data_IF_701207572725
#
_entry.id   IF_701207572725
#
_cell.length_a   1.000
_cell.length_b   1.000
_cell.length_c   1.000
_cell.angle_alpha   90.00
_cell.angle_beta   90.00
_cell.angle_gamma   90.00
#
_symmetry.space_group_name_H-M   'P 1'
#
loop_
_entity.id
_entity.type
_entity.pdbx_description
1 polymer ?
#
# COMPACT_ATOMS: atom_id res chain seq x y z
N UNK A 1 -9.85 -32.94 51.32
CA UNK A 1 -9.32 -32.06 50.57
C UNK A 1 -9.21 -32.29 49.31
N UNK A 2 -9.38 -32.53 48.34
CA UNK A 2 -9.27 -33.51 46.95
C UNK A 2 -8.02 -32.38 46.21
N UNK A 3 -6.88 -32.64 46.09
CA UNK A 3 -5.88 -32.54 45.86
C UNK A 3 -5.95 -32.50 43.99
N UNK A 4 -6.39 -33.23 43.51
CA UNK A 4 -6.57 -33.45 42.08
C UNK A 4 -7.80 -32.46 41.87
N UNK A 5 -8.28 -32.59 42.34
CA UNK A 5 -9.47 -31.59 41.80
C UNK A 5 -8.83 -29.78 41.64
N UNK A 6 -7.94 -29.30 42.17
CA UNK A 6 -7.00 -27.96 42.55
C UNK A 6 -6.22 -28.36 40.54
N UNK A 7 -5.68 -29.63 40.61
CA UNK A 7 -5.02 -29.24 39.59
C UNK A 7 -5.76 -29.35 38.18
N UNK A 8 -6.81 -30.16 38.20
CA UNK A 8 -7.91 -30.14 37.55
C UNK A 8 -8.24 -28.67 36.64
N UNK A 9 -8.86 -27.86 37.68
CA UNK A 9 -8.82 -26.58 37.72
C UNK A 9 -8.50 -25.65 36.68
N UNK A 10 -6.94 -25.57 37.55
CA UNK A 10 -5.44 -24.99 37.05
C UNK A 10 -5.02 -25.11 35.47
N UNK A 11 -4.95 -26.63 35.22
CA UNK A 11 -5.12 -26.97 33.33
C UNK A 11 -6.06 -26.43 32.81
N UNK A 12 -7.64 -26.74 32.93
CA UNK A 12 -8.55 -25.73 32.50
C UNK A 12 -8.62 -24.62 32.23
N UNK A 13 -8.01 -24.12 33.15
CA UNK A 13 -7.58 -22.20 32.82
C UNK A 13 -6.57 -22.11 32.05
N UNK A 14 -5.49 -22.78 32.32
CA UNK A 14 -4.38 -22.43 31.48
C UNK A 14 -4.25 -23.04 29.79
N UNK A 15 -5.56 -23.69 29.61
CA UNK A 15 -5.91 -24.43 28.18
C UNK A 15 -6.57 -23.50 27.37
N UNK A 16 -8.01 -23.18 28.51
CA UNK A 16 -8.36 -21.87 28.03
C UNK A 16 -7.67 -20.33 27.32
N UNK A 17 -6.44 -20.01 28.45
CA UNK A 17 -5.96 -18.74 28.16
C UNK A 17 -4.79 -19.15 26.76
N UNK A 18 -4.49 -20.36 26.25
CA UNK A 18 -3.74 -20.22 25.47
C UNK A 18 -4.38 -20.56 24.29
N UNK A 19 -5.53 -21.22 24.15
CA UNK A 19 -6.32 -21.18 23.12
C UNK A 19 -7.05 -19.47 22.91
N UNK A 20 -7.16 -18.96 23.73
CA UNK A 20 -7.86 -17.19 23.64
C UNK A 20 -6.73 -16.27 22.80
N UNK A 21 -5.56 -17.22 23.37
CA UNK A 21 -4.07 -15.93 22.66
C UNK A 21 -3.62 -16.52 21.36
N UNK A 22 -3.93 -18.10 20.92
CA UNK A 22 -3.96 -18.28 19.72
C UNK A 22 -4.98 -17.65 18.81
N UNK A 23 -6.01 -17.60 19.50
CA UNK A 23 -7.53 -17.16 18.44
C UNK A 23 -7.07 -15.57 18.01
N UNK A 24 -7.02 -14.73 19.15
CA UNK A 24 -6.62 -13.03 18.75
C UNK A 24 -5.39 -12.99 18.09
N UNK A 25 -4.38 -13.85 18.32
CA UNK A 25 -3.02 -13.42 17.25
C UNK A 25 -3.31 -13.84 15.67
N UNK A 26 -3.75 -15.44 15.48
CA UNK A 26 -4.51 -15.33 14.20
C UNK A 26 -5.76 -14.31 13.85
N UNK A 27 -6.31 -13.25 14.45
CA UNK A 27 -7.38 -12.47 13.62
C UNK A 27 -6.30 -11.35 13.13
N UNK A 28 -4.92 -10.97 13.82
CA UNK A 28 -4.36 -9.45 13.61
C UNK A 28 -3.58 -9.76 12.16
N UNK A 29 -3.37 -11.61 11.52
CA UNK A 29 -2.23 -11.25 10.45
C UNK A 29 -3.52 -11.47 8.83
N UNK A 30 -4.86 -11.12 9.31
CA UNK A 30 -5.70 -10.85 8.10
C UNK A 30 -6.00 -9.45 7.83
N UNK A 31 -5.58 -8.66 8.56
CA UNK A 31 -5.55 -7.21 8.15
C UNK A 31 -5.08 -6.74 7.52
N UNK A 32 -3.52 -6.89 7.81
CA UNK A 32 -2.47 -6.22 7.17
C UNK A 32 -2.29 -6.82 5.60
N UNK A 33 -2.47 -8.01 5.42
CA UNK A 33 -2.82 -8.83 3.96
C UNK A 33 -3.78 -7.82 3.01
N UNK A 34 -4.96 -7.44 3.80
CA UNK A 34 -6.03 -7.10 3.02
C UNK A 34 -5.24 -5.09 2.84
N UNK A 35 -4.74 -4.16 3.79
CA UNK A 35 -3.95 -3.06 3.73
C UNK A 35 -2.87 -3.09 3.03
N UNK A 36 -2.36 -4.02 2.69
CA UNK A 36 -1.23 -4.23 1.81
C UNK A 36 -1.68 -4.37 0.12
N UNK A 37 -2.86 -5.14 0.11
CA UNK A 37 -3.44 -5.13 -1.33
C UNK A 37 -4.24 -4.10 -2.20
N UNK A 38 -4.91 -3.04 -0.65
CA UNK A 38 -5.63 -2.27 -1.15
C UNK A 38 -5.14 -1.04 -1.20
N UNK A 39 -3.41 -0.80 -0.17
CA UNK A 39 -2.78 0.31 -0.71
C UNK A 39 -1.79 0.27 -2.11
N UNK A 40 -1.11 -0.77 -2.44
CA UNK A 40 -1.05 -1.51 -4.13
C UNK A 40 -1.94 -0.62 -5.07
N UNK A 41 -2.85 -1.30 -5.07
CA UNK A 41 -4.24 -0.63 -5.47
C UNK A 41 -4.30 0.90 -6.37
N UNK A 42 -3.75 1.75 -5.47
CA UNK A 42 -3.94 3.14 -5.73
C UNK A 42 -2.49 3.75 -5.40
N UNK A 43 -1.36 3.46 -5.89
CA UNK A 43 -0.47 3.46 -5.91
C UNK A 43 -0.02 4.19 -7.24
N UNK A 44 0.62 5.06 -7.32
CA UNK A 44 0.62 6.08 -8.57
C UNK A 44 2.24 6.76 -8.53
N UNK A 45 3.48 6.52 -9.28
CA UNK A 45 4.13 6.97 -10.09
C UNK A 45 4.36 8.29 -10.63
N UNK A 46 4.49 9.43 -10.48
CA UNK A 46 4.34 10.80 -11.48
C UNK A 46 5.60 10.90 -11.72
N UNK A 47 5.99 10.60 -12.56
CA UNK A 47 7.35 11.08 -13.41
C UNK A 47 7.03 12.92 -13.82
N UNK A 48 7.67 14.17 -13.91
CA UNK A 48 7.55 15.30 -13.88
C UNK A 48 9.03 15.99 -13.72
N UNK A 49 8.98 17.29 -14.54
CA UNK A 49 9.95 18.55 -14.76
C UNK A 49 9.77 19.15 -12.93
N UNK A 50 10.68 19.26 -12.68
CA UNK A 50 10.77 20.24 -11.17
C UNK A 50 9.71 21.44 -11.53
N UNK A 51 10.06 22.11 -12.82
CA UNK A 51 9.67 23.64 -12.77
C UNK A 51 8.17 23.71 -13.58
N UNK A 52 7.64 22.29 -13.38
CA UNK A 52 5.94 21.97 -13.73
C UNK A 52 5.15 22.28 -12.86
N UNK A 53 4.69 23.40 -12.96
CA UNK A 53 3.49 24.50 -12.02
C UNK A 53 2.18 23.22 -11.66
N UNK A 54 1.98 22.83 -13.06
CA UNK A 54 0.60 22.01 -13.58
C UNK A 54 0.79 20.80 -12.94
N UNK A 55 1.67 20.37 -13.17
CA UNK A 55 2.24 18.88 -12.47
C UNK A 55 1.86 18.73 -10.92
N UNK A 56 2.36 20.15 -10.77
CA UNK A 56 2.48 20.28 -9.04
C UNK A 56 0.90 19.83 -8.85
N UNK A 57 -0.37 20.99 -9.15
CA UNK A 57 -1.43 20.38 -9.08
C UNK A 57 -1.95 19.10 -9.37
N UNK A 58 -1.49 18.33 -10.06
CA UNK A 58 -1.86 17.10 -10.18
C UNK A 58 -1.86 16.27 -9.66
N UNK A 59 -0.67 16.48 -8.91
CA UNK A 59 0.16 15.51 -7.71
C UNK A 59 -0.75 15.92 -6.75
N UNK A 60 -1.12 17.06 -6.54
CA UNK A 60 -1.97 17.64 -5.24
C UNK A 60 -3.47 16.94 -5.58
N UNK A 61 -3.88 16.95 -6.61
CA UNK A 61 -5.31 16.52 -6.75
C UNK A 61 -5.34 14.84 -6.75
N UNK A 62 -4.06 14.22 -7.26
CA UNK A 62 -4.08 12.13 -6.77
C UNK A 62 -3.80 12.27 -5.47
N UNK A 63 -3.19 13.16 -4.51
CA UNK A 63 -3.00 13.26 -3.11
C UNK A 63 -4.51 13.27 -2.24
N UNK A 64 -5.14 14.50 -2.76
CA UNK A 64 -6.61 14.43 -2.56
C UNK A 64 -7.53 13.03 -3.03
N UNK A 65 -7.95 12.83 -4.01
CA UNK A 65 -8.30 11.43 -4.12
C UNK A 65 -7.72 10.28 -3.49
N UNK A 66 -7.06 10.29 -2.43
CA UNK A 66 -6.38 9.22 -1.74
C UNK A 66 -5.38 8.28 -2.49
N UNK A 67 -4.63 8.57 -3.59
CA UNK A 67 -3.78 7.80 -4.34
C UNK A 67 -2.60 8.19 -3.49
N UNK A 68 -1.80 6.43 -3.31
CA UNK A 68 -0.45 7.25 -3.02
C UNK A 68 0.44 7.08 -3.87
N UNK A 69 0.79 8.96 -3.53
CA UNK A 69 2.23 9.34 -4.89
C UNK A 69 3.02 9.26 -4.53
N UNK A 70 3.82 9.05 -4.94
CA UNK A 70 5.69 8.57 -5.44
C UNK A 70 5.50 9.83 -6.57
N UNK A 71 6.42 10.63 -6.46
CA UNK A 71 6.64 11.69 -7.30
C UNK A 71 8.33 11.45 -7.43
N UNK A 72 8.54 11.92 -9.18
CA UNK A 72 10.04 11.86 -9.19
C UNK A 72 10.37 12.79 -10.19
N UNK A 73 10.91 14.12 -9.65
CA UNK A 73 11.29 14.85 -10.74
C UNK A 73 13.00 14.80 -11.70
N UNK A 74 12.67 14.50 -12.83
CA UNK A 74 13.60 14.72 -13.93
C UNK A 74 13.78 16.00 -14.82
N UNK A 75 15.01 16.09 -15.18
CA UNK A 75 15.16 17.15 -15.95
C UNK A 75 14.67 17.04 -17.27
N UNK A 76 14.82 15.43 -17.59
CA UNK A 76 13.97 14.91 -19.24
C UNK A 76 13.54 13.93 -18.86
N UNK A 77 12.22 13.84 -19.33
CA UNK A 77 10.97 12.66 -19.24
C UNK A 77 11.39 12.06 -20.42
N UNK A 78 12.04 11.86 -21.66
CA UNK A 78 12.29 11.21 -22.51
C UNK A 78 12.15 9.72 -22.46
N UNK A 79 13.45 9.29 -21.58
CA UNK A 79 13.97 8.44 -21.22
C UNK A 79 12.62 7.54 -20.83
N UNK A 80 11.82 8.12 -19.36
CA UNK A 80 10.33 7.47 -19.39
C UNK A 80 9.32 7.12 -20.01
N UNK A 81 9.26 8.14 -21.16
CA UNK A 81 8.41 8.09 -22.56
C UNK A 81 8.72 7.03 -23.19
N UNK A 82 10.05 6.62 -23.31
CA UNK A 82 10.68 5.69 -25.03
C UNK A 82 10.62 4.33 -23.97
N UNK A 83 10.49 4.19 -22.91
CA UNK A 83 10.58 2.92 -21.88
C UNK A 83 9.13 2.80 -21.57
N UNK A 84 7.88 3.02 -21.68
CA UNK A 84 6.36 2.62 -21.93
C UNK A 84 5.98 3.17 -23.41
N UNK A 85 6.90 3.42 -24.74
CA UNK A 85 6.41 3.62 -25.84
C UNK A 85 5.09 4.46 -25.93
N UNK A 86 5.61 6.13 -24.81
CA UNK A 86 4.35 6.83 -25.16
C UNK A 86 4.35 7.26 -26.93
N UNK A 87 3.35 7.73 -27.34
CA UNK A 87 2.88 7.97 -28.37
C UNK A 87 3.69 9.35 -28.37
N UNK A 88 4.26 10.43 -29.20
CA UNK A 88 4.35 11.30 -29.73
C UNK A 88 3.14 12.17 -29.11
N UNK A 89 2.05 12.10 -29.60
CA UNK A 89 0.88 12.63 -29.89
C UNK A 89 0.58 12.88 -28.72
N UNK A 90 0.73 11.61 -27.48
CA UNK A 90 0.29 11.49 -26.13
C UNK A 90 1.40 12.44 -25.37
N UNK A 91 2.23 12.86 -25.21
CA UNK A 91 3.28 13.15 -24.98
C UNK A 91 3.21 14.71 -24.19
N UNK A 92 3.11 14.88 -22.98
CA UNK A 92 2.88 16.01 -22.57
C UNK A 92 3.91 16.51 -21.06
N UNK A 93 3.53 17.45 -20.22
CA UNK A 93 4.74 17.47 -19.31
C UNK A 93 5.25 17.05 -18.07
N UNK A 94 4.42 15.25 -17.73
CA UNK A 94 4.50 14.93 -17.01
C UNK A 94 3.89 13.07 -17.36
N UNK A 95 4.41 12.07 -16.81
CA UNK A 95 4.10 10.82 -16.87
C UNK A 95 3.45 10.03 -15.72
N UNK A 96 2.58 9.26 -15.93
CA UNK A 96 2.29 8.48 -14.45
C UNK A 96 2.15 6.98 -14.95
N UNK A 97 2.26 6.38 -14.05
CA UNK A 97 2.28 4.85 -13.50
C UNK A 97 1.02 4.42 -12.75
N UNK A 98 0.65 3.70 -13.14
CA UNK A 98 -0.89 2.92 -12.03
C UNK A 98 -0.84 1.15 -12.69
N UNK A 99 0.20 0.96 -11.89
CA UNK A 99 0.38 -0.54 -12.02
C UNK A 99 0.72 -1.03 -13.40
N UNK A 100 -0.13 -1.51 -14.37
CA UNK A 100 0.50 -2.27 -15.64
C UNK A 100 -0.05 -0.87 -16.75
N UNK A 101 -0.64 0.44 -16.41
CA UNK A 101 -1.44 1.25 -17.10
C UNK A 101 -0.11 2.80 -16.97
N UNK A 102 0.12 3.17 -18.15
CA UNK A 102 0.75 4.87 -18.06
C UNK A 102 -0.16 5.47 -18.43
N UNK A 103 -0.41 6.83 -17.85
CA UNK A 103 -1.09 7.85 -18.48
C UNK A 103 -0.25 9.18 -19.18
#
# INVERSE_FOLDING_TARGET
MNFKNKYLKLSALAVLSISFFLIFNFSTNKQDALALTKADKYKIEVFKTPSCGCCYGYVLFLEEEKFAVKQTDMRNLHSVKKKYNIPLEMQSCHTSILGKYFI
#
